data_IF_062939909290
#
_entry.id   IF_062939909290
#
_cell.length_a   1.000
_cell.length_b   1.000
_cell.length_c   1.000
_cell.angle_alpha   90.00
_cell.angle_beta   90.00
_cell.angle_gamma   90.00
#
_symmetry.space_group_name_H-M   'P 1'
#
loop_
_entity.id
_entity.type
_entity.pdbx_description
1 polymer ?
#
# COMPACT_ATOMS: atom_id res chain seq x y z
N UNK A 1 7.52 -20.21 -16.19
CA UNK A 1 8.29 -20.89 -14.65
C UNK A 1 8.05 -19.82 -13.62
N UNK A 2 6.77 -20.94 -12.40
CA UNK A 2 6.47 -19.48 -11.63
C UNK A 2 7.41 -18.92 -10.77
N UNK A 3 8.79 -20.13 -10.62
CA UNK A 3 9.87 -19.78 -9.71
C UNK A 3 10.87 -20.15 -10.13
N UNK A 4 12.14 -19.05 -9.65
CA UNK A 4 13.31 -19.37 -9.49
C UNK A 4 14.07 -19.82 -9.00
N UNK A 5 15.40 -20.55 -9.52
CA UNK A 5 15.75 -21.71 -8.09
C UNK A 5 17.30 -20.53 -7.98
N UNK A 6 17.73 -20.66 -7.01
CA UNK A 6 19.08 -20.27 -6.70
C UNK A 6 19.79 -21.45 -6.09
N UNK A 7 20.84 -21.78 -6.43
CA UNK A 7 21.86 -22.94 -5.54
C UNK A 7 23.28 -22.18 -5.43
N UNK A 8 23.64 -22.24 -3.78
CA UNK A 8 24.62 -21.60 -3.06
C UNK A 8 25.22 -23.19 -2.76
N UNK A 9 26.80 -22.98 -3.14
CA UNK A 9 27.65 -24.43 -2.16
C UNK A 9 27.89 -22.77 -0.38
N UNK A 10 27.16 -24.11 0.38
CA UNK A 10 27.46 -23.44 2.05
C UNK A 10 28.69 -23.90 2.49
N UNK A 11 29.16 -25.23 2.67
CA UNK A 11 30.28 -25.69 2.82
C UNK A 11 30.64 -27.03 2.37
N UNK A 12 31.91 -27.42 2.05
CA UNK A 12 32.27 -28.93 2.08
C UNK A 12 32.64 -29.65 3.61
N UNK A 13 32.01 -30.77 3.49
CA UNK A 13 32.33 -31.58 4.79
C UNK A 13 33.11 -32.56 4.68
N UNK A 14 34.06 -33.11 5.87
CA UNK A 14 35.10 -34.51 5.73
C UNK A 14 33.74 -35.54 4.87
N UNK A 15 35.12 -36.69 4.53
CA UNK A 15 33.99 -37.72 3.66
C UNK A 15 33.46 -37.09 2.21
N UNK A 16 34.28 -36.38 1.64
CA UNK A 16 33.70 -36.19 0.28
C UNK A 16 32.23 -35.61 0.06
N UNK A 17 31.72 -35.09 1.18
CA UNK A 17 30.09 -34.51 1.50
C UNK A 17 30.13 -32.78 0.94
N UNK A 18 29.24 -32.73 0.93
CA UNK A 18 28.98 -30.66 0.56
C UNK A 18 27.61 -30.94 1.00
N UNK A 19 27.05 -29.72 1.68
CA UNK A 19 26.09 -28.83 1.57
C UNK A 19 25.61 -27.58 0.84
N UNK A 20 24.96 -27.96 0.10
CA UNK A 20 24.26 -27.09 -1.01
C UNK A 20 22.81 -26.19 -0.48
N UNK A 21 23.04 -24.91 -0.03
CA UNK A 21 21.86 -24.37 -0.08
C UNK A 21 20.88 -23.99 -1.19
N UNK A 22 19.84 -24.56 -1.11
CA UNK A 22 18.39 -24.00 -2.40
C UNK A 22 18.06 -23.09 -1.65
N UNK A 23 17.81 -22.07 -2.65
CA UNK A 23 16.99 -20.54 -2.41
C UNK A 23 15.82 -20.72 -3.56
N UNK A 24 14.53 -20.46 -3.15
CA UNK A 24 13.82 -20.82 -4.09
C UNK A 24 12.69 -19.20 -4.07
N UNK A 25 12.54 -18.27 -5.14
CA UNK A 25 11.54 -17.57 -5.08
C UNK A 25 10.47 -17.42 -5.95
N UNK A 26 9.32 -17.05 -5.60
CA UNK A 26 8.30 -16.84 -6.63
C UNK A 26 8.28 -15.72 -7.91
N UNK A 27 8.40 -15.90 -8.75
CA UNK A 27 8.54 -14.94 -9.64
C UNK A 27 7.36 -13.60 -9.80
N UNK A 28 6.18 -14.41 -9.39
CA UNK A 28 4.94 -13.26 -9.17
C UNK A 28 5.07 -11.82 -8.07
N UNK A 29 5.24 -12.85 -6.81
CA UNK A 29 5.47 -11.42 -5.55
C UNK A 29 7.09 -11.36 -5.34
N UNK A 30 8.31 -11.94 -6.06
CA UNK A 30 9.52 -11.47 -6.07
C UNK A 30 9.78 -12.58 -4.24
N UNK A 31 9.07 -13.02 -3.31
CA UNK A 31 9.12 -13.74 -1.99
C UNK A 31 9.58 -14.65 -2.74
N UNK A 32 10.65 -15.10 -1.07
CA UNK A 32 11.21 -16.25 -0.82
C UNK A 32 10.35 -17.10 -0.54
N UNK A 33 10.49 -18.79 -0.67
CA UNK A 33 9.37 -19.42 -0.27
C UNK A 33 9.59 -19.81 0.96
N UNK A 34 8.34 -19.84 2.19
CA UNK A 34 8.91 -19.90 3.12
C UNK A 34 9.55 -22.13 3.34
N UNK A 35 10.15 -22.09 4.40
CA UNK A 35 11.08 -23.32 4.50
C UNK A 35 9.83 -24.19 4.54
N UNK A 36 9.17 -24.09 5.52
CA UNK A 36 7.50 -24.84 5.89
C UNK A 36 6.78 -25.31 4.32
N UNK A 37 6.85 -24.71 3.49
CA UNK A 37 5.93 -25.44 2.20
C UNK A 37 7.14 -26.00 1.08
N UNK A 38 8.60 -25.40 1.14
CA UNK A 38 9.51 -26.38 0.43
C UNK A 38 9.63 -27.86 1.46
N UNK A 39 9.26 -27.85 2.62
CA UNK A 39 10.08 -29.08 3.34
C UNK A 39 8.55 -29.95 3.31
N UNK A 40 7.40 -29.44 3.01
CA UNK A 40 5.88 -30.63 2.20
C UNK A 40 6.70 -31.00 1.02
N UNK A 41 7.00 -30.30 0.30
CA UNK A 41 7.26 -30.62 -1.03
C UNK A 41 8.24 -32.12 -1.18
N UNK A 42 9.56 -31.19 -0.90
CA UNK A 42 10.99 -31.95 -0.39
C UNK A 42 10.56 -32.87 0.49
N UNK A 43 9.87 -33.41 1.13
CA UNK A 43 9.73 -34.56 2.34
C UNK A 43 8.58 -35.45 0.96
N UNK A 44 8.35 -35.37 -0.07
CA UNK A 44 7.65 -36.09 -0.35
C UNK A 44 8.35 -37.32 -1.48
N UNK A 45 8.29 -38.97 -1.40
CA UNK A 45 9.09 -39.86 -1.94
C UNK A 45 9.69 -39.29 -2.92
N UNK A 46 8.65 -38.98 -3.72
CA UNK A 46 9.00 -38.76 -5.69
C UNK A 46 9.75 -38.00 -5.81
N UNK A 47 9.94 -36.75 -5.12
CA UNK A 47 10.72 -35.59 -4.99
C UNK A 47 12.21 -36.15 -4.73
N UNK A 48 12.14 -37.36 -3.14
CA UNK A 48 13.34 -37.68 -2.78
C UNK A 48 14.10 -38.69 -3.83
N UNK A 49 13.10 -39.41 -4.46
CA UNK A 49 13.60 -40.49 -5.71
C UNK A 49 14.34 -39.33 -6.77
N UNK A 50 13.58 -38.33 -7.18
CA UNK A 50 13.94 -37.65 -8.44
C UNK A 50 15.37 -36.98 -8.21
N UNK A 51 15.51 -36.61 -6.55
CA UNK A 51 16.77 -36.13 -6.35
C UNK A 51 18.12 -37.18 -6.07
N UNK A 52 17.40 -38.17 -5.52
CA UNK A 52 18.60 -39.54 -5.73
C UNK A 52 19.29 -39.49 -7.41
N UNK A 53 18.34 -39.52 -8.20
CA UNK A 53 18.57 -39.64 -9.94
C UNK A 53 19.61 -38.52 -10.40
N UNK A 54 18.78 -37.57 -9.90
CA UNK A 54 20.01 -36.04 -10.11
C UNK A 54 21.35 -35.97 -9.60
N UNK A 55 21.75 -36.25 -8.44
CA UNK A 55 22.94 -36.63 -7.84
C UNK A 55 23.47 -37.91 -7.99
N UNK A 56 23.04 -39.00 -8.82
CA UNK A 56 23.91 -40.16 -9.16
C UNK A 56 23.81 -41.06 -7.89
N UNK A 57 22.80 -41.23 -7.55
CA UNK A 57 22.80 -41.85 -6.03
C UNK A 57 23.96 -41.23 -4.68
N UNK A 58 24.16 -40.13 -4.72
CA UNK A 58 25.32 -39.96 -3.79
C UNK A 58 24.22 -38.60 -2.72
N UNK A 59 23.11 -38.77 -3.21
CA UNK A 59 22.18 -37.59 -2.20
C UNK A 59 22.11 -38.10 -0.97
N UNK A 60 22.37 -37.21 0.26
CA UNK A 60 22.48 -38.14 1.39
C UNK A 60 20.43 -37.73 2.33
N UNK A 61 20.44 -36.45 2.16
CA UNK A 61 19.31 -36.01 3.03
C UNK A 61 19.16 -34.05 2.59
N UNK A 62 17.51 -33.44 2.59
CA UNK A 62 16.94 -32.31 2.53
C UNK A 62 17.95 -31.57 4.56
N UNK A 63 18.11 -30.72 4.16
CA UNK A 63 18.43 -30.33 5.74
C UNK A 63 17.71 -28.97 5.56
N UNK A 64 16.26 -28.72 6.26
CA UNK A 64 15.91 -27.25 6.06
C UNK A 64 16.15 -26.54 7.33
N UNK A 65 16.25 -25.14 7.18
CA UNK A 65 16.86 -23.82 7.97
C UNK A 65 16.00 -23.85 9.50
N UNK A 66 14.69 -24.03 9.25
CA UNK A 66 13.75 -24.22 10.12
C UNK A 66 13.35 -25.31 10.92
N UNK A 67 13.24 -25.63 12.37
CA UNK A 67 13.48 -26.58 12.71
C UNK A 67 11.79 -26.91 13.08
N UNK A 68 11.71 -27.98 12.36
CA UNK A 68 10.10 -29.09 12.45
C UNK A 68 9.36 -28.83 14.36
N UNK A 69 8.06 -29.13 14.51
CA UNK A 69 7.58 -28.79 15.81
C UNK A 69 8.74 -30.34 16.70
N UNK A 70 8.48 -31.11 15.99
CA UNK A 70 9.00 -32.65 16.58
C UNK A 70 10.85 -32.61 17.03
N UNK A 71 11.42 -31.30 15.88
CA UNK A 71 12.93 -31.07 15.82
C UNK A 71 13.22 -29.97 17.35
N UNK A 72 12.37 -29.19 17.77
CA UNK A 72 12.18 -28.12 18.30
C UNK A 72 11.65 -28.73 19.84
N UNK A 73 10.50 -29.34 20.10
CA UNK A 73 10.17 -30.78 20.83
C UNK A 73 11.47 -31.58 21.57
N UNK A 74 12.20 -32.23 21.04
CA UNK A 74 13.33 -32.87 21.08
C UNK A 74 14.39 -32.41 21.52
N UNK A 75 15.23 -30.75 20.83
CA UNK A 75 15.44 -29.81 21.18
C UNK A 75 15.96 -29.62 22.54
N UNK A 76 13.88 -29.12 22.81
CA UNK A 76 13.53 -28.60 24.51
C UNK A 76 13.73 -29.63 25.60
N UNK A 77 13.71 -31.20 25.17
CA UNK A 77 13.62 -31.95 26.12
C UNK A 77 14.89 -32.17 26.89
N UNK A 78 16.08 -32.00 26.07
CA UNK A 78 17.52 -32.50 26.49
C UNK A 78 18.08 -30.86 26.56
N UNK A 79 18.90 -31.13 28.10
CA UNK A 79 19.52 -29.79 28.20
C UNK A 79 21.05 -29.99 27.40
N UNK A 80 21.15 -28.94 26.72
CA UNK A 80 23.02 -28.96 25.92
C UNK A 80 23.84 -29.17 26.59
N UNK A 81 24.61 -29.60 26.34
CA UNK A 81 26.11 -30.13 26.56
C UNK A 81 27.06 -28.96 28.02
N UNK A 82 27.04 -29.06 29.34
CA UNK A 82 27.46 -28.19 30.07
C UNK A 82 26.69 -26.99 30.65
N UNK A 83 25.34 -27.43 30.47
CA UNK A 83 24.12 -26.35 30.91
C UNK A 83 23.49 -27.33 32.48
N UNK A 84 23.31 -26.41 33.13
CA UNK A 84 22.64 -27.44 34.48
C UNK A 84 21.03 -26.90 34.06
N UNK A 85 20.35 -28.52 34.28
CA UNK A 85 18.83 -28.63 33.42
C UNK A 85 17.99 -27.26 34.68
N UNK A 86 18.26 -26.99 35.50
CA UNK A 86 17.90 -25.71 36.01
C UNK A 86 17.76 -24.52 35.50
N UNK A 87 18.58 -23.91 35.15
CA UNK A 87 18.99 -22.76 34.33
C UNK A 87 17.94 -22.89 32.74
N UNK A 88 18.39 -24.08 32.37
CA UNK A 88 17.71 -24.83 31.27
C UNK A 88 15.95 -24.78 31.06
N UNK A 89 15.70 -25.16 32.01
CA UNK A 89 14.04 -24.89 31.94
C UNK A 89 13.83 -23.56 32.57
N UNK A 90 14.20 -22.86 33.37
CA UNK A 90 14.36 -21.50 33.40
C UNK A 90 14.30 -20.74 32.13
N UNK A 91 15.50 -20.82 31.61
CA UNK A 91 15.59 -19.98 30.33
C UNK A 91 14.24 -20.55 29.29
N UNK A 92 13.33 -21.30 29.18
CA UNK A 92 12.70 -21.73 28.90
C UNK A 92 11.21 -20.55 29.16
N UNK A 93 11.42 -21.02 30.46
CA UNK A 93 9.91 -20.44 31.26
C UNK A 93 10.00 -18.64 30.76
N UNK A 94 11.48 -17.93 30.86
CA UNK A 94 11.50 -16.53 30.53
C UNK A 94 11.52 -16.49 28.98
N UNK A 95 11.33 -17.30 28.44
CA UNK A 95 11.15 -16.94 26.75
C UNK A 95 9.98 -15.93 26.40
N UNK A 96 10.11 -14.65 26.20
CA UNK A 96 9.22 -14.01 26.19
C UNK A 96 8.19 -14.15 24.73
N UNK A 97 8.40 -14.79 23.76
CA UNK A 97 7.92 -15.78 22.52
C UNK A 97 7.87 -16.99 22.50
N UNK A 98 6.90 -17.92 22.91
CA UNK A 98 7.84 -19.46 22.83
C UNK A 98 7.40 -19.92 21.70
N UNK A 99 6.47 -19.61 20.67
CA UNK A 99 5.88 -19.76 19.14
C UNK A 99 7.16 -19.36 18.14
N UNK A 100 7.63 -18.22 18.83
CA UNK A 100 9.16 -17.64 17.70
C UNK A 100 10.36 -17.94 17.97
N UNK A 101 10.74 -18.06 18.96
CA UNK A 101 12.21 -18.32 19.57
C UNK A 101 12.29 -19.51 20.79
N UNK A 102 13.39 -20.17 20.86
CA UNK A 102 13.75 -21.08 21.69
C UNK A 102 15.15 -20.41 22.42
N UNK A 103 15.43 -20.69 23.58
CA UNK A 103 16.64 -20.96 24.27
C UNK A 103 17.53 -21.20 23.50
N UNK A 104 18.57 -20.69 23.40
CA UNK A 104 20.04 -20.95 22.64
C UNK A 104 20.97 -20.73 23.57
N UNK A 105 22.42 -21.37 24.08
CA UNK A 105 23.16 -21.22 24.72
C UNK A 105 24.13 -20.08 24.38
N UNK A 106 25.17 -19.35 25.37
CA UNK A 106 25.74 -18.85 24.54
C UNK A 106 26.70 -18.92 25.40
N UNK A 107 27.94 -19.47 25.22
CA UNK A 107 29.16 -19.90 25.71
C UNK A 107 30.45 -19.48 25.65
N UNK A 108 31.10 -18.32 26.46
CA UNK A 108 31.94 -17.62 26.18
C UNK A 108 31.96 -16.42 24.98
N UNK A 109 32.98 -15.14 25.10
CA UNK A 109 33.46 -14.66 23.74
C UNK A 109 33.32 -14.73 22.88
N UNK A 110 33.74 -15.95 22.36
CA UNK A 110 33.08 -16.57 21.04
C UNK A 110 31.73 -16.64 20.07
N UNK A 111 31.08 -17.22 21.16
CA UNK A 111 29.62 -17.23 20.97
C UNK A 111 28.80 -16.01 20.78
N UNK A 112 29.66 -15.20 21.93
CA UNK A 112 29.34 -13.51 21.54
C UNK A 112 29.54 -12.79 20.62
N UNK A 113 30.46 -13.00 20.34
CA UNK A 113 31.39 -12.10 19.14
C UNK A 113 30.55 -12.66 17.75
N UNK A 114 30.32 -14.06 17.64
CA UNK A 114 29.53 -14.66 16.40
C UNK A 114 28.15 -13.70 16.75
N UNK A 115 27.33 -13.78 17.23
CA UNK A 115 25.71 -13.55 17.89
C UNK A 115 25.88 -11.80 17.00
N UNK A 116 27.23 -11.22 17.97
CA UNK A 116 27.51 -9.63 17.16
C UNK A 116 27.07 -9.65 15.84
N UNK A 117 28.50 -10.50 15.50
CA UNK A 117 28.41 -10.58 13.66
C UNK A 117 27.09 -10.64 12.78
N UNK A 118 26.73 -11.69 13.47
CA UNK A 118 24.77 -12.33 13.24
C UNK A 118 24.04 -10.78 12.89
N UNK A 119 23.92 -10.23 13.88
CA UNK A 119 23.13 -9.00 14.46
C UNK A 119 23.40 -7.82 13.32
N UNK A 120 24.95 -7.80 13.61
CA UNK A 120 25.30 -6.68 11.86
C UNK A 120 25.16 -6.99 10.86
N UNK A 121 24.87 -8.56 10.72
CA UNK A 121 24.58 -8.64 8.71
C UNK A 121 23.30 -8.59 9.19
N UNK A 122 22.44 -8.55 10.12
CA UNK A 122 20.32 -8.42 9.97
C UNK A 122 20.91 -6.89 9.71
N UNK A 123 21.25 -6.37 10.81
CA UNK A 123 20.94 -4.74 10.51
C UNK A 123 20.94 -4.56 9.58
N UNK A 124 21.46 -4.68 8.94
CA UNK A 124 22.67 -4.40 7.47
C UNK A 124 21.34 -4.61 6.34
N UNK A 125 21.24 -5.56 6.63
CA UNK A 125 19.42 -6.29 5.47
C UNK A 125 18.49 -5.26 5.85
N UNK A 126 17.91 -4.87 6.69
CA UNK A 126 16.58 -4.30 7.15
C UNK A 126 16.96 -2.84 7.22
N UNK A 127 18.23 -2.21 6.77
CA UNK A 127 18.81 -0.83 5.89
C UNK A 127 18.60 -0.85 5.28
N UNK A 128 18.68 -2.02 4.13
CA UNK A 128 18.55 -2.46 2.95
C UNK A 128 17.12 -2.35 2.25
N UNK A 129 16.48 -3.12 2.64
CA UNK A 129 14.96 -3.10 2.99
C UNK A 129 14.15 -1.83 2.97
N UNK A 130 14.58 -1.39 4.62
CA UNK A 130 14.20 -0.07 4.16
C UNK A 130 14.47 0.66 3.32
N UNK A 131 15.30 1.00 2.55
CA UNK A 131 15.83 1.78 1.50
C UNK A 131 15.06 1.30 0.12
N UNK A 132 14.72 0.29 -0.06
CA UNK A 132 14.07 -0.11 -1.54
C UNK A 132 12.56 0.39 -0.75
N UNK A 133 11.99 0.42 0.37
CA UNK A 133 10.55 0.77 0.73
C UNK A 133 10.34 2.17 0.53
N UNK A 134 11.48 2.85 0.76
CA UNK A 134 11.34 4.50 0.88
C UNK A 134 11.40 4.46 -0.55
N UNK A 135 12.08 4.11 -1.60
CA UNK A 135 12.56 4.16 -3.02
C UNK A 135 11.14 3.95 -3.53
N UNK A 136 10.70 2.98 -3.27
CA UNK A 136 9.16 2.75 -3.78
C UNK A 136 8.29 3.57 -3.28
N UNK A 137 8.00 4.12 -1.95
CA UNK A 137 6.96 5.01 -1.71
C UNK A 137 7.43 6.56 -2.71
N UNK A 138 8.48 7.28 -2.42
CA UNK A 138 8.66 7.97 -3.32
C UNK A 138 8.58 8.02 -5.02
N UNK A 139 8.47 6.81 -5.17
CA UNK A 139 8.35 6.77 -6.98
C UNK A 139 6.56 6.51 -7.24
N UNK A 140 5.74 6.13 -6.00
CA UNK A 140 4.46 6.07 -5.66
C UNK A 140 4.50 7.93 -6.35
N UNK A 141 4.72 8.18 -4.72
CA UNK A 141 4.03 9.96 -4.94
C UNK A 141 4.45 10.56 -6.29
N UNK A 142 5.31 10.24 -6.58
CA UNK A 142 5.79 10.82 -8.06
C UNK A 142 4.82 10.62 -9.15
N UNK A 143 4.51 9.33 -9.18
CA UNK A 143 3.18 8.58 -10.15
C UNK A 143 2.28 9.55 -10.03
N UNK A 144 1.64 9.38 -8.50
CA UNK A 144 0.50 10.35 -8.04
C UNK A 144 0.36 11.80 -8.59
N UNK A 145 1.61 12.53 -8.74
CA UNK A 145 2.05 13.74 -9.13
C UNK A 145 1.44 13.66 -10.61
N UNK A 146 1.88 12.54 -11.40
CA UNK A 146 1.91 12.34 -12.70
C UNK A 146 0.74 12.35 -12.98
N UNK A 147 -0.46 11.04 -12.49
CA UNK A 147 -1.64 10.83 -12.45
C UNK A 147 -2.27 12.22 -12.40
N UNK A 148 -2.10 13.07 -11.22
CA UNK A 148 -2.93 14.03 -11.19
C UNK A 148 -3.23 15.39 -12.20
N UNK A 149 -1.85 15.07 -12.37
CA UNK A 149 -1.50 15.93 -14.11
C UNK A 149 -2.52 15.57 -15.62
N UNK A 150 -2.56 14.76 -16.19
CA UNK A 150 -2.97 13.72 -16.51
C UNK A 150 -4.37 13.82 -16.41
N UNK A 151 -4.73 13.11 -15.08
CA UNK A 151 -6.23 13.57 -14.75
C UNK A 151 -7.12 14.75 -15.11
N UNK A 152 -6.43 16.43 -14.69
CA UNK A 152 -6.58 17.54 -15.26
C UNK A 152 -6.45 17.93 -16.51
N UNK A 153 -6.05 16.82 -17.17
CA UNK A 153 -5.80 16.87 -18.48
C UNK A 153 -6.91 16.39 -19.11
N UNK A 154 -7.18 15.31 -19.13
CA UNK A 154 -8.42 14.14 -19.76
C UNK A 154 -9.64 15.13 -19.00
N UNK A 155 -9.81 15.71 -17.57
CA UNK A 155 -11.38 16.32 -17.47
C UNK A 155 -11.18 17.69 -18.08
N UNK A 156 -9.96 18.34 -18.87
CA UNK A 156 -10.37 19.69 -19.70
C UNK A 156 -10.78 19.05 -21.05
N UNK A 157 -9.89 18.03 -21.56
CA UNK A 157 -10.20 17.19 -22.81
C UNK A 157 -12.08 16.91 -22.76
N UNK A 158 -12.39 16.20 -21.60
CA UNK A 158 -13.90 16.03 -21.42
C UNK A 158 -14.89 17.42 -21.62
N UNK A 159 -14.69 17.88 -21.28
CA UNK A 159 -14.66 19.61 -21.11
C UNK A 159 -15.37 20.06 -22.68
N UNK A 160 -14.19 20.10 -23.08
CA UNK A 160 -13.83 20.37 -24.32
C UNK A 160 -14.90 20.00 -25.45
N UNK A 161 -14.58 18.57 -25.17
CA UNK A 161 -15.08 17.12 -26.23
C UNK A 161 -16.73 17.13 -25.96
N UNK A 162 -17.30 17.73 -24.60
CA UNK A 162 -19.05 18.01 -24.61
C UNK A 162 -19.73 19.24 -24.90
N UNK A 163 -18.68 20.13 -24.68
CA UNK A 163 -19.24 21.46 -25.67
C UNK A 163 -19.09 21.33 -27.17
N UNK A 164 -18.47 20.22 -27.80
CA UNK A 164 -18.39 20.26 -29.75
C UNK A 164 -19.41 19.50 -29.56
N UNK A 165 -19.63 18.16 -28.34
CA UNK A 165 -20.83 17.09 -29.10
C UNK A 165 -22.16 17.98 -28.85
N UNK A 166 -22.47 19.10 -27.94
CA UNK A 166 -23.31 19.88 -27.77
C UNK A 166 -23.77 20.71 -28.88
N UNK A 167 -22.75 21.53 -29.49
CA UNK A 167 -22.89 21.88 -30.66
C UNK A 167 -23.29 21.36 -31.71
N UNK A 168 -22.78 20.45 -32.22
CA UNK A 168 -22.70 19.70 -33.44
C UNK A 168 -24.28 19.01 -33.03
N UNK A 169 -24.87 18.75 -31.67
CA UNK A 169 -26.24 18.16 -31.54
C UNK A 169 -26.98 19.94 -31.94
N UNK A 170 -26.56 20.50 -31.08
CA UNK A 170 -27.58 22.21 -31.94
C UNK A 170 -28.11 22.27 -33.26
N UNK A 171 -26.67 22.40 -34.31
CA UNK A 171 -26.53 22.38 -35.14
C UNK A 171 -27.31 21.38 -36.19
N UNK A 172 -27.36 20.28 -35.65
CA UNK A 172 -27.66 19.20 -36.29
C UNK A 172 -29.69 19.02 -35.83
N UNK A 173 -30.23 19.44 -34.34
CA UNK A 173 -31.22 19.84 -34.50
C UNK A 173 -31.97 20.84 -35.36
N UNK A 174 -31.24 21.94 -35.58
CA UNK A 174 -31.19 23.28 -35.68
C UNK A 174 -32.02 22.41 -37.42
N UNK A 175 -30.73 22.19 -37.95
CA UNK A 175 -31.20 22.21 -39.71
C UNK A 175 -32.07 20.21 -39.69
N UNK A 176 -32.35 19.64 -38.99
CA UNK A 176 -33.22 18.75 -39.02
C UNK A 176 -35.16 19.28 -38.99
N UNK A 177 -34.81 20.32 -37.90
CA UNK A 177 -36.59 21.01 -37.79
C UNK A 177 -36.15 22.45 -38.25
N UNK A 178 -35.64 22.74 -39.24
CA UNK A 178 -35.93 24.06 -39.86
C UNK A 178 -36.92 24.84 -40.79
N UNK A 179 -37.44 23.51 -41.43
CA UNK A 179 -39.24 23.85 -42.29
C UNK A 179 -40.11 23.53 -41.23
N UNK A 180 -40.07 22.77 -40.18
CA UNK A 180 -40.50 22.44 -39.07
C UNK A 180 -41.45 23.96 -38.37
N UNK A 181 -42.91 23.89 -37.62
CA UNK A 181 -42.74 25.24 -36.80
C UNK A 181 -42.59 24.89 -35.28
N UNK A 182 -42.40 25.59 -34.88
CA UNK A 182 -41.66 25.63 -33.50
C UNK A 182 -42.47 24.82 -32.83
N UNK A 183 -42.32 24.15 -31.50
CA UNK A 183 -42.79 23.08 -31.38
C UNK A 183 -42.89 23.51 -29.85
N UNK A 184 -44.16 23.29 -29.08
CA UNK A 184 -43.79 23.52 -27.48
C UNK A 184 -42.85 22.94 -26.54
N UNK A 185 -42.79 22.17 -26.54
CA UNK A 185 -41.54 21.36 -26.10
C UNK A 185 -39.73 22.94 -26.04
N UNK A 186 -39.50 22.96 -27.42
CA UNK A 186 -38.87 24.71 -27.82
C UNK A 186 -39.02 25.71 -27.22
N UNK A 187 -40.13 26.09 -27.37
CA UNK A 187 -40.80 27.45 -26.67
C UNK A 187 -40.54 26.78 -24.99
N UNK A 188 -40.68 25.71 -24.33
CA UNK A 188 -40.59 25.74 -23.20
C UNK A 188 -38.61 25.81 -22.74
N UNK A 189 -38.31 25.28 -24.14
CA UNK A 189 -36.72 25.46 -23.51
C UNK A 189 -36.01 26.51 -23.93
N UNK A 190 -36.72 27.50 -24.52
CA UNK A 190 -36.39 28.92 -25.00
C UNK A 190 -36.64 29.79 -23.56
N UNK A 191 -37.53 29.67 -23.36
CA UNK A 191 -38.36 30.28 -21.65
C UNK A 191 -37.67 30.19 -20.56
N UNK A 192 -37.09 28.81 -20.63
CA UNK A 192 -36.19 28.50 -19.22
C UNK A 192 -34.78 29.02 -19.55
N UNK A 193 -34.31 29.06 -20.79
CA UNK A 193 -32.89 29.82 -21.21
C UNK A 193 -32.72 31.38 -21.02
N UNK A 194 -34.00 31.64 -21.58
CA UNK A 194 -34.28 32.94 -21.11
C UNK A 194 -34.40 33.52 -19.38
N UNK A 195 -34.81 32.72 -18.58
CA UNK A 195 -35.06 32.93 -17.29
C UNK A 195 -32.92 32.90 -16.79
N UNK A 196 -32.49 32.06 -17.10
CA UNK A 196 -30.82 31.51 -16.48
C UNK A 196 -30.41 33.11 -17.50
N UNK A 197 -30.46 33.35 -18.86
CA UNK A 197 -29.93 34.72 -19.09
C UNK A 197 -30.42 35.87 -18.18
N UNK A 198 -31.50 35.86 -17.89
CA UNK A 198 -32.04 37.05 -16.80
C UNK A 198 -31.32 37.14 -15.50
N UNK A 199 -31.10 35.84 -15.33
CA UNK A 199 -30.34 35.57 -14.06
C UNK A 199 -28.80 36.17 -14.24
N UNK A 200 -28.54 35.54 -14.89
CA UNK A 200 -26.88 35.99 -15.03
C UNK A 200 -26.64 37.46 -15.46
N UNK A 201 -27.37 38.23 -16.02
CA UNK A 201 -27.40 39.59 -16.61
C UNK A 201 -28.05 40.36 -15.65
N UNK A 202 -27.91 40.14 -14.40
CA UNK A 202 -28.65 40.92 -13.43
C UNK A 202 -27.43 41.45 -12.49
N UNK A 203 -26.97 42.72 -12.78
CA UNK A 203 -25.40 43.09 -12.61
C UNK A 203 -25.38 43.37 -11.18
N UNK A 204 -26.15 43.20 -10.55
CA UNK A 204 -25.71 43.55 -9.18
C UNK A 204 -25.77 42.00 -8.55
N UNK A 205 -25.69 40.99 -8.87
CA UNK A 205 -26.02 39.35 -8.15
C UNK A 205 -24.39 38.92 -8.79
N UNK A 206 -23.97 38.94 -9.58
CA UNK A 206 -22.85 37.94 -10.25
C UNK A 206 -21.32 39.19 -10.28
N UNK A 207 -22.03 40.00 -11.36
CA UNK A 207 -20.28 41.22 -11.46
C UNK A 207 -20.08 41.76 -10.28
N UNK A 208 -21.27 42.78 -9.77
CA UNK A 208 -21.29 43.16 -8.45
C UNK A 208 -20.58 42.53 -7.29
N UNK A 209 -20.80 41.48 -6.95
CA UNK A 209 -20.49 40.46 -6.21
C UNK A 209 -18.67 40.13 -6.23
N UNK A 210 -18.85 39.56 -7.74
CA UNK A 210 -16.86 39.42 -8.51
C UNK A 210 -16.43 40.38 -7.81
N UNK A 211 -16.58 41.65 -8.47
CA UNK A 211 -15.85 42.90 -8.52
C UNK A 211 -15.78 43.59 -6.82
N UNK A 212 -16.75 43.39 -5.86
CA UNK A 212 -16.72 43.61 -4.71
C UNK A 212 -15.56 42.66 -4.03
N UNK A 213 -15.13 41.68 -4.49
CA UNK A 213 -14.84 40.27 -4.23
C UNK A 213 -13.33 40.87 -4.14
N UNK A 214 -13.33 40.75 -5.78
CA UNK A 214 -12.01 41.72 -5.78
C UNK A 214 -11.46 42.79 -5.56
N UNK A 215 -12.29 43.36 -5.23
CA UNK A 215 -11.61 44.53 -4.37
C UNK A 215 -11.70 44.46 -2.91
N UNK A 216 -11.95 43.61 -2.15
CA UNK A 216 -11.82 43.19 -0.75
C UNK A 216 -10.17 42.45 -0.87
N UNK A 217 -10.39 41.63 -1.89
CA UNK A 217 -8.69 41.15 -2.18
C UNK A 217 -7.58 41.56 -2.14
N UNK A 218 -8.21 42.90 -2.81
CA UNK A 218 -6.94 43.42 -3.31
C UNK A 218 -6.70 44.53 -2.25
N UNK A 219 -7.46 44.71 -1.72
CA UNK A 219 -7.24 45.79 0.11
C UNK A 219 -6.45 44.74 0.76
N UNK A 220 -6.87 43.38 1.15
CA UNK A 220 -6.35 43.03 1.95
C UNK A 220 -4.97 42.75 1.52
N UNK A 221 -4.80 42.54 0.24
CA UNK A 221 -2.87 42.45 0.14
C UNK A 221 -1.95 43.43 -0.01
N UNK A 222 -2.46 44.50 -0.04
CA UNK A 222 -2.43 45.91 0.53
C UNK A 222 -1.95 46.30 2.02
N UNK A 223 -2.98 45.86 2.96
CA UNK A 223 -3.03 45.55 3.61
C UNK A 223 -1.82 45.31 5.13
N UNK A 224 -2.01 43.81 4.75
CA UNK A 224 -0.82 43.32 5.20
C UNK A 224 0.86 42.73 5.24
N UNK A 225 1.65 43.75 5.18
CA UNK A 225 2.95 43.50 5.15
C UNK A 225 3.46 42.83 6.48
N UNK A 226 2.43 41.91 7.80
CA UNK A 226 3.03 41.41 9.15
C UNK A 226 2.78 39.83 9.11
N UNK A 227 2.10 39.02 8.74
CA UNK A 227 2.14 37.69 7.83
C UNK A 227 3.83 37.25 8.40
N UNK A 228 4.91 37.98 7.92
CA UNK A 228 5.82 37.71 7.81
C UNK A 228 6.79 37.80 9.78
N UNK A 229 6.19 37.51 10.64
CA UNK A 229 6.26 38.07 11.74
C UNK A 229 6.43 37.41 12.93
N UNK A 230 5.20 36.22 13.01
CA UNK A 230 4.94 35.26 14.08
C UNK A 230 5.41 33.73 13.46
N UNK A 231 7.12 33.74 14.35
CA UNK A 231 7.52 32.19 14.73
C UNK A 231 6.88 31.17 15.38
N UNK A 232 6.34 30.47 15.02
CA UNK A 232 5.68 29.37 15.87
C UNK A 232 6.62 28.24 16.41
N UNK A 233 6.81 27.78 17.61
CA UNK A 233 7.45 26.90 18.15
C UNK A 233 7.56 25.87 17.23
N UNK A 234 8.06 25.02 17.21
CA UNK A 234 7.90 23.50 15.98
C UNK A 234 7.19 22.49 16.43
N UNK A 235 7.62 22.41 17.81
CA UNK A 235 6.84 21.82 18.86
C UNK A 235 5.46 21.22 18.88
N UNK A 236 5.11 22.54 19.63
CA UNK A 236 3.61 23.07 19.48
C UNK A 236 2.77 23.07 18.01
N UNK A 237 3.28 23.27 16.95
CA UNK A 237 2.75 22.84 15.18
C UNK A 237 2.56 21.82 15.06
N UNK A 238 3.95 21.02 15.59
CA UNK A 238 3.87 19.40 15.76
C UNK A 238 2.66 18.47 15.95
N UNK A 239 2.57 19.09 17.49
CA UNK A 239 1.35 18.58 18.30
C UNK A 239 -0.27 19.22 17.69
N UNK A 240 -0.09 20.34 17.09
CA UNK A 240 -1.21 21.13 16.64
C UNK A 240 -1.77 19.83 15.38
N UNK A 241 -0.54 19.59 14.38
CA UNK A 241 -0.67 18.71 13.59
C UNK A 241 -0.79 17.44 13.55
N UNK A 242 -0.93 16.74 14.73
CA UNK A 242 -1.24 15.52 15.09
C UNK A 242 -2.90 15.56 15.77
N UNK A 243 -3.08 16.69 16.06
CA UNK A 243 -4.65 16.56 16.54
C UNK A 243 -5.10 17.11 14.78
N UNK A 244 -5.03 17.86 14.25
CA UNK A 244 -5.87 17.64 12.59
C UNK A 244 -6.02 16.68 12.53
N UNK A 245 -4.96 15.65 12.70
CA UNK A 245 -5.04 14.33 11.80
C UNK A 245 -5.94 13.40 12.42
N UNK A 246 -5.82 13.30 13.91
CA UNK A 246 -6.72 12.36 14.87
C UNK A 246 -8.28 13.46 14.26
N UNK A 247 -8.56 14.40 14.32
CA UNK A 247 -9.74 14.97 13.90
C UNK A 247 -10.42 14.63 12.49
N UNK A 248 -9.57 15.17 11.17
CA UNK A 248 -9.65 14.52 10.23
C UNK A 248 -9.49 12.90 10.05
N UNK A 249 -9.55 11.86 10.59
CA UNK A 249 -9.50 10.58 10.39
C UNK A 249 -10.62 10.38 10.72
N UNK A 250 -11.27 10.74 11.97
CA UNK A 250 -12.71 10.90 13.24
C UNK A 250 -13.44 11.08 11.78
N UNK A 251 -13.21 12.01 11.39
CA UNK A 251 -14.93 12.72 10.38
C UNK A 251 -14.44 11.92 8.92
N UNK A 252 -13.40 11.79 8.76
CA UNK A 252 -13.28 10.44 7.12
C UNK A 252 -14.07 9.27 7.68
N UNK A 253 -14.34 8.93 8.74
CA UNK A 253 -14.72 7.99 9.65
C UNK A 253 -16.51 8.14 9.59
N UNK A 254 -16.47 9.12 10.39
CA UNK A 254 -18.41 9.64 10.26
C UNK A 254 -18.75 9.87 8.76
N UNK A 255 -17.84 10.33 7.76
CA UNK A 255 -18.57 10.00 5.94
C UNK A 255 -18.04 8.84 5.62
N UNK A 256 -17.80 7.71 5.95
CA UNK A 256 -17.65 6.76 5.57
C UNK A 256 -19.19 5.86 6.07
N UNK A 257 -19.26 5.97 7.28
CA UNK A 257 -20.50 5.67 7.95
C UNK A 257 -21.62 6.24 7.29
N UNK A 258 -21.66 7.32 7.17
CA UNK A 258 -23.23 8.17 6.70
C UNK A 258 -22.74 7.90 4.90
N UNK A 259 -21.99 7.65 4.38
CA UNK A 259 -21.86 7.31 2.91
C UNK A 259 -22.35 5.99 3.01
N UNK A 260 -22.16 4.99 3.55
CA UNK A 260 -22.92 3.63 4.13
C UNK A 260 -24.70 3.63 4.57
N UNK A 261 -24.76 4.09 5.56
CA UNK A 261 -25.85 4.70 5.82
C UNK A 261 -26.74 5.09 4.97
N UNK A 262 -26.23 6.24 4.06
CA UNK A 262 -27.13 6.53 2.37
C UNK A 262 -27.22 5.59 1.65
N UNK A 263 -26.51 4.45 1.04
CA UNK A 263 -26.52 3.44 0.61
C UNK A 263 -27.71 2.64 0.50
N UNK A 264 -27.29 2.38 2.25
CA UNK A 264 -28.42 1.39 2.76
C UNK A 264 -29.71 1.74 2.63
N UNK A 265 -29.66 3.23 3.25
CA UNK A 265 -31.22 3.23 2.72
C UNK A 265 -31.95 3.95 1.58
N UNK A 266 -31.20 3.70 0.49
CA UNK A 266 -31.37 4.03 -0.82
C UNK A 266 -31.72 2.73 -1.87
N UNK A 267 -31.21 1.24 -0.73
CA UNK A 267 -31.61 0.17 -0.84
C UNK A 267 -32.95 -0.27 -0.08
N UNK A 268 -33.07 0.09 0.71
CA UNK A 268 -34.19 0.01 2.03
C UNK A 268 -35.33 0.99 1.17
N UNK A 269 -35.21 1.86 0.30
CA UNK A 269 -36.41 2.82 0.06
C UNK A 269 -36.37 1.99 -1.48
N UNK A 270 -35.71 1.50 -1.99
CA UNK A 270 -35.57 0.62 -3.14
C UNK A 270 -36.33 1.35 -4.12
N UNK A 271 -35.45 2.17 -5.13
CA UNK A 271 -35.34 1.88 -6.58
C UNK A 271 -35.73 0.95 -7.20
N UNK A 272 -37.15 0.19 -7.24
CA UNK A 272 -37.60 -0.27 -8.00
C UNK A 272 -37.75 0.32 -9.15
N UNK A 273 -36.58 0.09 -9.93
CA UNK A 273 -36.10 0.11 -11.22
C UNK A 273 -37.26 -1.11 -12.03
N UNK A 274 -38.71 -0.45 -12.52
CA UNK A 274 -39.18 -0.99 -13.11
C UNK A 274 -39.62 -0.02 -13.89
N UNK A 275 -39.08 -0.70 -14.77
CA UNK A 275 -39.14 -0.67 -16.45
C UNK A 275 -40.07 0.23 -17.35
#
# INVERSE_FOLDING_TARGET
MNHTVKLELKTILPDSKALIAIMVTENATGKMIPDAQLRTNFNQPQCKQQLNQIFIDSFVDTIFTSLSKQEIEAYLSTPPKGIDERIWEQAKLENPDPQRFIPVPLIGFKALNHRFKLQEKEIHQQQLRLKQMIDNVSSLESNISQFKAKFEECRRKHNNLSYRVLHKMIAQEVQRKRTMPIQAEEDKLRADLEVIQAELNVPTKFQGCLNELMSQLRQMQCQNPLIGKISFDKSSMNEYLQFLNEENRGIMNLVEILKKDIHDISLIIGKKSTI
#
